data_IF_257857494530
#
_entry.id   IF_257857494530
#
_cell.length_a   1.000
_cell.length_b   1.000
_cell.length_c   1.000
_cell.angle_alpha   90.00
_cell.angle_beta   90.00
_cell.angle_gamma   90.00
#
_symmetry.space_group_name_H-M   'P 1'
#
loop_
_entity.id
_entity.type
_entity.pdbx_description
1 polymer ?
#
# COMPACT_ATOMS: atom_id res chain seq x y z
N UNK A 1 -6.25 4.65 24.91
CA UNK A 1 -4.92 4.12 24.31
C UNK A 1 -5.56 2.63 23.38
N UNK A 2 -7.10 2.28 23.59
CA UNK A 2 -7.78 1.54 21.84
C UNK A 2 -7.57 2.72 20.88
N UNK A 3 -8.47 3.55 21.25
CA UNK A 3 -8.17 4.36 20.29
C UNK A 3 -7.19 5.00 19.58
N UNK A 4 -5.91 5.15 19.97
CA UNK A 4 -4.86 5.61 20.04
C UNK A 4 -4.01 4.65 19.03
N UNK A 5 -4.03 3.36 19.42
CA UNK A 5 -3.62 2.47 18.66
C UNK A 5 -4.56 1.73 17.48
N UNK A 6 -5.40 2.58 17.10
CA UNK A 6 -6.53 2.20 16.29
C UNK A 6 -6.01 3.21 14.97
N UNK A 7 -5.94 4.76 15.47
CA UNK A 7 -5.36 5.44 14.94
C UNK A 7 -4.26 5.29 14.16
N UNK A 8 -2.68 4.61 14.93
CA UNK A 8 -1.57 4.73 14.93
C UNK A 8 -1.47 3.56 13.20
N UNK A 9 -2.39 2.72 13.41
CA UNK A 9 -2.63 1.41 12.43
C UNK A 9 -3.26 1.90 11.01
N UNK A 10 -4.53 2.60 11.42
CA UNK A 10 -4.96 3.22 10.08
C UNK A 10 -4.04 4.22 9.45
N UNK A 11 -2.67 4.78 10.27
CA UNK A 11 -1.98 5.74 9.38
C UNK A 11 -0.62 4.93 9.07
N UNK A 12 -1.13 3.74 9.91
CA UNK A 12 0.66 2.95 8.66
C UNK A 12 -0.29 2.02 7.81
N UNK A 13 -1.54 1.82 7.69
CA UNK A 13 -2.38 1.02 6.14
C UNK A 13 -2.03 2.10 5.51
N UNK A 14 -2.67 3.85 6.06
CA UNK A 14 -2.40 4.61 4.48
C UNK A 14 -1.13 5.03 4.13
N UNK A 15 0.09 4.46 4.35
CA UNK A 15 1.10 5.02 4.33
C UNK A 15 1.88 3.81 4.05
N UNK A 16 1.41 2.65 3.72
CA UNK A 16 1.39 1.84 3.02
C UNK A 16 0.38 1.85 1.67
N UNK A 17 -0.15 1.92 1.76
CA UNK A 17 -1.44 2.47 0.47
C UNK A 17 -0.86 3.63 -0.44
N UNK A 18 -0.66 4.65 0.27
CA UNK A 18 0.48 5.61 -0.99
C UNK A 18 1.81 5.23 -1.53
N UNK A 19 2.33 3.96 -0.53
CA UNK A 19 3.57 3.59 -1.05
C UNK A 19 3.11 2.52 -2.35
N UNK A 20 2.40 1.55 -2.34
CA UNK A 20 1.98 1.17 -3.30
C UNK A 20 1.61 1.68 -4.17
N UNK A 21 0.91 2.89 -4.24
CA UNK A 21 0.06 3.40 -5.05
C UNK A 21 1.34 4.49 -6.18
N UNK A 22 2.43 4.29 -5.22
CA UNK A 22 3.74 5.15 -5.66
C UNK A 22 4.41 3.98 -7.12
N UNK A 23 4.63 2.55 -6.43
CA UNK A 23 5.11 1.53 -6.97
C UNK A 23 4.30 1.17 -8.11
N UNK A 24 3.17 1.82 -8.42
CA UNK A 24 2.29 1.51 -9.46
C UNK A 24 2.14 2.87 -10.34
N UNK A 25 2.60 3.71 -9.98
CA UNK A 25 2.62 4.74 -10.61
C UNK A 25 3.79 4.83 -11.14
N UNK A 26 4.98 4.08 -10.75
CA UNK A 26 6.45 4.49 -11.50
C UNK A 26 6.57 2.89 -12.48
N UNK A 27 5.46 2.00 -12.35
CA UNK A 27 5.48 1.01 -13.34
C UNK A 27 4.79 1.24 -14.25
N UNK A 28 3.92 3.00 -14.67
CA UNK A 28 3.20 3.54 -15.30
C UNK A 28 3.81 4.41 -16.37
N UNK A 29 5.26 4.52 -15.70
CA UNK A 29 6.57 5.39 -15.95
C UNK A 29 5.92 7.07 -15.97
N UNK A 30 4.77 7.30 -14.64
CA UNK A 30 4.42 8.50 -15.04
C UNK A 30 5.22 9.41 -13.90
N UNK A 31 5.22 10.61 -13.80
CA UNK A 31 5.84 11.72 -13.66
C UNK A 31 6.04 11.79 -12.13
N UNK A 32 7.50 11.94 -11.80
CA UNK A 32 7.67 12.28 -10.36
C UNK A 32 6.26 13.41 -9.63
N UNK A 33 6.13 14.40 -10.12
CA UNK A 33 5.09 14.90 -9.55
C UNK A 33 4.32 14.25 -8.89
N UNK A 34 3.97 13.37 -9.43
CA UNK A 34 2.50 12.51 -8.89
C UNK A 34 2.64 11.67 -7.77
N UNK A 35 4.11 11.35 -7.26
CA UNK A 35 4.54 10.70 -6.26
C UNK A 35 3.60 11.51 -4.88
N UNK A 36 3.29 10.86 -3.91
CA UNK A 36 3.20 11.05 -3.08
C UNK A 36 4.29 10.83 -1.91
N UNK A 37 5.42 9.87 -2.16
CA UNK A 37 6.88 10.57 -2.01
C UNK A 37 7.77 10.32 -2.69
N UNK A 38 8.69 11.72 -3.42
CA UNK A 38 9.09 11.97 -4.19
C UNK A 38 10.92 11.13 -3.56
N UNK A 39 10.41 11.52 -2.48
CA UNK A 39 12.24 11.35 -1.87
C UNK A 39 12.37 9.59 -1.83
N UNK A 40 11.20 8.99 -2.26
CA UNK A 40 11.15 7.53 -2.22
C UNK A 40 11.58 6.81 -3.62
N UNK A 41 11.40 7.78 -4.42
CA UNK A 41 11.75 7.63 -6.02
C UNK A 41 12.56 6.78 -6.43
N UNK A 42 13.83 6.51 -6.22
CA UNK A 42 14.66 5.84 -6.32
C UNK A 42 14.07 4.08 -5.75
N UNK A 43 13.59 3.79 -4.63
CA UNK A 43 13.14 2.81 -3.83
C UNK A 43 11.71 2.26 -4.81
N UNK A 44 10.55 3.11 -4.64
CA UNK A 44 9.29 3.06 -5.19
C UNK A 44 9.46 2.69 -7.08
N UNK A 45 10.75 3.09 -7.61
CA UNK A 45 11.21 2.37 -9.17
C UNK A 45 11.86 1.29 -9.23
N UNK A 46 12.64 0.92 -7.95
CA UNK A 46 13.43 -0.28 -8.13
C UNK A 46 11.96 -1.64 -8.15
N UNK A 47 11.52 -1.42 -7.40
CA UNK A 47 10.20 -2.23 -6.81
C UNK A 47 9.25 -2.17 -8.17
N UNK A 48 9.27 -1.52 -8.55
CA UNK A 48 8.32 -1.44 -9.71
C UNK A 48 8.81 -1.81 -11.24
N UNK A 49 10.36 -1.75 -10.97
CA UNK A 49 11.34 -2.76 -12.13
C UNK A 49 11.29 -4.06 -11.95
N UNK A 50 10.70 -4.94 -10.74
CA UNK A 50 11.27 -5.90 -10.12
C UNK A 50 9.77 -6.99 -10.40
N UNK A 51 9.02 -5.94 -10.45
CA UNK A 51 7.63 -7.15 -10.68
C UNK A 51 6.81 -6.67 -11.89
N UNK A 52 5.84 -7.30 -12.29
CA UNK A 52 5.07 -6.87 -12.94
C UNK A 52 3.67 -6.24 -12.78
N UNK A 53 3.19 -5.05 -14.21
CA UNK A 53 2.74 -4.52 -14.06
C UNK A 53 1.36 -4.78 -13.36
N UNK A 54 0.63 -5.92 -13.62
CA UNK A 54 -0.89 -6.14 -12.97
C UNK A 54 -0.35 -6.16 -11.76
N UNK A 55 0.97 -6.84 -10.92
CA UNK A 55 0.92 -7.32 -9.62
C UNK A 55 0.96 -5.94 -8.71
N UNK A 56 1.71 -5.11 -9.54
CA UNK A 56 1.47 -3.69 -8.80
C UNK A 56 0.25 -2.59 -8.28
N UNK A 57 -0.49 -3.12 -9.43
CA UNK A 57 -2.41 -2.38 -9.66
C UNK A 57 -2.68 -3.28 -8.19
N UNK A 58 -2.40 -5.07 -8.64
CA UNK A 58 -2.97 -5.62 -7.65
C UNK A 58 -2.82 -5.21 -6.24
N UNK A 59 -1.83 -5.35 -5.76
CA UNK A 59 -0.90 -4.56 -4.83
C UNK A 59 -1.93 -3.46 -4.04
N UNK A 60 -2.39 -2.59 -4.94
CA UNK A 60 -2.92 -0.92 -4.67
C UNK A 60 -4.35 -1.68 -4.57
N UNK A 61 -5.08 -2.57 -5.08
CA UNK A 61 -6.58 -3.12 -4.83
C UNK A 61 -6.26 -3.77 -3.20
N UNK A 62 -5.43 -4.45 -3.12
CA UNK A 62 -5.05 -5.19 -1.51
C UNK A 62 -5.44 -4.50 -0.51
N UNK A 63 -4.07 -3.43 -0.75
CA UNK A 63 -4.26 -2.01 0.33
C UNK A 63 -5.12 -1.29 0.27
N UNK A 64 -5.99 -1.08 -0.71
CA UNK A 64 -7.51 -0.52 -0.37
C UNK A 64 -8.65 -1.11 0.64
N UNK A 65 -8.37 -2.44 -0.22
CA UNK A 65 -9.71 -3.29 0.48
C UNK A 65 -9.08 -3.61 1.70
N UNK A 66 -8.01 -3.78 2.00
CA UNK A 66 -7.78 -3.76 3.38
C UNK A 66 -8.49 -2.68 4.75
N UNK A 67 -8.22 -1.67 3.65
CA UNK A 67 -8.30 -0.47 4.81
C UNK A 67 -9.82 -0.13 5.22
N UNK A 68 -10.47 -0.72 3.69
CA UNK A 68 -12.17 -0.75 4.00
C UNK A 68 -12.35 -1.77 5.22
N UNK A 69 -11.95 -2.88 5.20
CA UNK A 69 -11.80 -4.16 5.95
C UNK A 69 -11.68 -3.35 7.45
N UNK A 70 -10.50 -2.75 8.02
CA UNK A 70 -10.28 -2.08 8.82
C UNK A 70 -11.01 -1.28 9.68
N UNK A 71 -12.08 -0.81 8.75
CA UNK A 71 -13.18 0.22 8.97
C UNK A 71 -14.43 -0.44 9.45
N UNK A 72 -14.82 -1.53 8.95
CA UNK A 72 -16.14 -2.46 9.20
C UNK A 72 -15.85 -3.80 10.33
N UNK A 73 -15.17 -3.28 11.36
CA UNK A 73 -14.87 -4.69 12.39
C UNK A 73 -14.71 -5.62 12.21
N UNK A 74 -13.47 -5.53 11.29
CA UNK A 74 -13.05 -7.44 10.94
C UNK A 74 -11.73 -7.77 12.10
N UNK A 75 -11.92 -8.58 11.91
CA UNK A 75 -10.65 -9.09 13.18
C UNK A 75 -9.40 -8.25 12.39
N UNK A 76 -8.38 -7.59 13.13
CA UNK A 76 -7.74 -6.55 12.15
C UNK A 76 -6.94 -7.54 11.86
N UNK A 77 -5.85 -8.30 12.97
CA UNK A 77 -4.71 -9.09 12.93
C UNK A 77 -4.76 -10.01 11.89
N UNK A 78 -6.12 -10.63 11.38
CA UNK A 78 -6.39 -11.51 10.39
C UNK A 78 -6.52 -10.82 8.97
N UNK A 79 -7.23 -9.60 9.02
CA UNK A 79 -7.23 -8.72 8.04
C UNK A 79 -6.34 -8.32 7.08
N UNK A 80 -5.13 -8.31 8.32
CA UNK A 80 -3.56 -7.24 8.10
C UNK A 80 -2.36 -8.85 7.47
N UNK A 81 -2.69 -9.92 8.16
CA UNK A 81 -2.01 -10.99 8.04
C UNK A 81 -2.46 -11.42 6.53
N UNK A 82 -3.97 -11.58 6.01
CA UNK A 82 -4.30 -12.07 5.00
C UNK A 82 -3.84 -10.96 4.04
N UNK A 83 -3.99 -9.85 3.84
CA UNK A 83 -3.74 -8.53 3.22
C UNK A 83 -2.04 -8.94 3.09
N UNK A 84 -0.97 -9.37 3.53
CA UNK A 84 0.33 -8.69 3.33
C UNK A 84 0.65 -10.22 2.91
N UNK A 85 -0.09 -11.50 2.93
CA UNK A 85 0.25 -12.59 2.10
C UNK A 85 0.06 -12.33 1.01
N UNK A 86 -1.33 -11.82 0.61
CA UNK A 86 -1.27 -11.39 -0.87
C UNK A 86 -0.78 -10.33 -1.80
N UNK A 87 0.01 -9.48 -0.91
CA UNK A 87 0.73 -8.66 -1.52
C UNK A 87 2.29 -8.88 -2.27
N UNK A 88 2.48 -8.79 -3.39
CA UNK A 88 3.66 -9.28 -4.39
C UNK A 88 4.35 -7.93 -4.10
N UNK A 89 5.72 -7.92 -3.73
CA UNK A 89 6.96 -7.01 -3.88
C UNK A 89 7.78 -7.88 -4.48
#
# INVERSE_FOLDING_TARGET
IEAEYRRQRSDLVSLLQWFLRDVWLQSLDASQSLLQFPDLANETQAIAARIPKPAALRNVNIADQLQRQLNTNVQEALAIEVALLKIAL
#
